data_IF_590713201353
#
_entry.id   IF_590713201353
#
_cell.length_a   1.000
_cell.length_b   1.000
_cell.length_c   1.000
_cell.angle_alpha   90.00
_cell.angle_beta   90.00
_cell.angle_gamma   90.00
#
_symmetry.space_group_name_H-M   'P 1'
#
loop_
_entity.id
_entity.type
_entity.pdbx_description
1 polymer ?
#
# COMPACT_ATOMS: atom_id res chain seq x y z
N UNK A 1 -21.56 0.61 4.75
CA UNK A 1 -21.27 1.72 4.72
C UNK A 1 -19.66 1.02 3.56
N UNK A 2 -19.48 1.32 2.77
CA UNK A 2 -18.70 1.14 1.70
C UNK A 2 -17.08 0.58 2.35
N UNK A 3 -16.73 -0.48 2.20
CA UNK A 3 -15.37 -0.53 3.20
C UNK A 3 -14.46 0.08 2.21
N UNK A 4 -13.22 0.70 2.96
CA UNK A 4 -11.75 1.62 2.41
C UNK A 4 -10.94 0.31 2.13
N UNK A 5 -10.39 0.30 1.03
CA UNK A 5 -9.57 -1.21 0.47
C UNK A 5 -8.25 -0.48 0.71
N UNK A 6 -7.42 -0.74 1.78
CA UNK A 6 -6.24 -0.44 1.98
C UNK A 6 -4.83 -1.21 1.48
N UNK A 7 -3.91 -1.08 1.37
CA UNK A 7 -2.66 -1.56 0.76
C UNK A 7 -1.69 -1.01 1.44
N UNK A 8 -0.50 -2.01 2.20
CA UNK A 8 0.22 -1.93 3.18
C UNK A 8 1.64 -2.02 2.27
N UNK A 9 2.70 -1.14 2.38
CA UNK A 9 4.24 -1.32 1.44
C UNK A 9 4.83 -0.76 2.76
N UNK A 10 5.86 -1.74 2.84
CA UNK A 10 7.01 -1.58 4.22
C UNK A 10 7.70 -2.99 4.13
N UNK A 11 8.91 -2.48 4.52
CA UNK A 11 10.08 -3.74 4.39
C UNK A 11 10.19 -4.38 5.79
N UNK A 12 9.66 -3.60 6.89
CA UNK A 12 9.56 -4.23 8.44
C UNK A 12 7.97 -4.61 8.82
N UNK A 13 8.03 -5.67 8.76
CA UNK A 13 7.09 -6.89 8.83
C UNK A 13 5.95 -6.11 10.26
N UNK A 14 6.89 -6.01 11.37
CA UNK A 14 6.36 -4.90 12.57
C UNK A 14 5.48 -4.31 12.77
N UNK A 15 5.87 -3.15 11.79
CA UNK A 15 4.77 -2.18 11.42
C UNK A 15 4.03 -2.49 10.69
N UNK A 16 4.03 -3.17 9.65
CA UNK A 16 2.24 -3.95 8.85
C UNK A 16 1.59 -4.68 9.28
N UNK A 17 1.98 -5.49 10.48
CA UNK A 17 1.51 -5.89 11.65
C UNK A 17 0.41 -4.99 12.89
N UNK A 18 1.59 -4.09 12.82
CA UNK A 18 0.94 -3.18 14.46
C UNK A 18 -0.44 -1.99 13.09
N UNK A 19 0.34 -1.39 12.28
CA UNK A 19 -0.62 -0.66 11.28
C UNK A 19 -1.70 -1.64 11.33
N UNK A 20 -1.78 -2.77 10.65
CA UNK A 20 -2.86 -3.67 10.55
C UNK A 20 -4.13 -4.13 11.42
N UNK A 21 -3.83 -4.34 12.59
CA UNK A 21 -4.12 -4.51 13.83
C UNK A 21 -5.01 -3.16 13.90
N UNK A 22 -4.16 -1.97 14.09
CA UNK A 22 -5.14 -0.49 14.30
C UNK A 22 -5.94 -0.65 13.24
N UNK A 23 -5.68 -1.18 11.94
CA UNK A 23 -7.27 -0.90 11.00
C UNK A 23 -7.79 -1.88 11.15
N UNK A 24 -7.58 -3.14 11.68
CA UNK A 24 -8.93 -4.41 12.07
C UNK A 24 -10.03 -3.70 13.28
N UNK A 25 -9.64 -2.72 14.26
CA UNK A 25 -10.76 -2.04 15.37
C UNK A 25 -11.59 -1.46 14.37
N UNK A 26 -11.47 -1.39 13.30
CA UNK A 26 -12.08 -0.03 12.09
C UNK A 26 -13.19 -0.63 10.94
N UNK A 27 -14.40 -0.88 11.48
CA UNK A 27 -15.17 -1.60 10.34
C UNK A 27 -15.08 -1.22 9.03
N UNK A 28 -15.10 0.13 8.71
CA UNK A 28 -14.55 0.80 7.03
C UNK A 28 -13.08 0.50 6.59
N UNK A 29 -12.29 -0.25 7.43
CA UNK A 29 -11.10 -0.60 6.29
C UNK A 29 -11.13 -1.85 6.39
N UNK A 30 -10.50 -2.54 4.83
CA UNK A 30 -9.87 -3.52 5.07
C UNK A 30 -8.56 -3.77 4.22
N UNK A 31 -7.82 -4.67 4.35
CA UNK A 31 -6.50 -4.93 4.17
C UNK A 31 -6.54 -5.92 3.16
N UNK A 32 -6.45 -5.24 1.96
CA UNK A 32 -6.92 -6.21 0.61
C UNK A 32 -5.29 -6.63 0.15
N UNK A 33 -4.33 -6.04 0.47
CA UNK A 33 -2.85 -6.45 0.03
C UNK A 33 -1.63 -6.02 1.04
N UNK A 34 -0.36 -6.85 0.88
CA UNK A 34 0.36 -6.27 1.82
C UNK A 34 1.79 -6.49 1.02
N UNK A 35 3.19 -5.98 0.66
CA UNK A 35 3.70 -5.58 -0.02
C UNK A 35 5.04 -5.57 0.64
N UNK A 36 6.52 -5.85 0.71
CA UNK A 36 7.86 -5.45 1.42
C UNK A 36 8.68 -4.71 0.79
N UNK A 37 8.24 -4.51 -0.87
CA UNK A 37 9.25 -4.18 -1.72
C UNK A 37 8.05 -3.03 -2.78
N UNK A 38 8.76 -2.26 -3.49
CA UNK A 38 8.18 -1.66 -4.59
C UNK A 38 7.57 -2.39 -5.86
N UNK A 39 7.97 -3.25 -6.13
CA UNK A 39 7.86 -4.38 -7.49
C UNK A 39 6.53 -4.93 -7.19
N UNK A 40 6.38 -5.87 -6.08
CA UNK A 40 5.50 -6.30 -5.97
C UNK A 40 4.27 -5.08 -5.48
N UNK A 41 5.12 -4.45 -5.00
CA UNK A 41 3.63 -3.51 -4.44
C UNK A 41 3.38 -2.78 -5.85
N UNK A 42 3.45 -2.81 -7.04
CA UNK A 42 2.66 -2.43 -8.02
C UNK A 42 2.18 -3.07 -8.83
N UNK A 43 2.61 -4.37 -8.98
CA UNK A 43 1.97 -5.72 -9.19
C UNK A 43 0.65 -6.05 -8.53
N UNK A 44 0.66 -6.06 -7.17
CA UNK A 44 -1.06 -6.07 -6.31
C UNK A 44 -1.18 -4.84 -6.28
N UNK A 45 -1.27 -3.91 -5.86
CA UNK A 45 -2.47 -2.89 -6.42
C UNK A 45 -3.09 -3.14 -7.76
N UNK A 46 -2.24 -3.09 -8.60
CA UNK A 46 -3.67 -3.40 -9.85
C UNK A 46 -4.20 -4.65 -10.11
N UNK A 47 -3.85 -5.64 -9.34
CA UNK A 47 -4.28 -6.71 -9.09
C UNK A 47 -6.15 -6.25 -8.30
N UNK A 48 -5.58 -5.51 -7.06
CA UNK A 48 -6.08 -5.74 -6.02
C UNK A 48 -7.50 -4.35 -5.75
N UNK A 49 -6.81 -3.34 -6.64
CA UNK A 49 -7.09 -1.69 -6.72
C UNK A 49 -7.69 -1.11 -5.18
N UNK A 50 -6.39 -0.96 -4.77
CA UNK A 50 -6.87 -0.29 -3.53
C UNK A 50 -7.19 1.25 -2.99
N UNK A 51 -8.25 1.66 -2.53
CA UNK A 51 -8.70 2.82 -2.51
C UNK A 51 -7.52 3.75 -1.58
N UNK A 52 -6.72 3.34 -0.81
CA UNK A 52 -5.37 3.80 -0.21
C UNK A 52 -3.89 2.90 0.01
N UNK A 53 -3.15 3.53 -0.71
CA UNK A 53 -1.95 2.62 -0.37
C UNK A 53 -0.96 3.45 1.14
N UNK A 54 -0.42 2.93 2.01
CA UNK A 54 -0.15 3.19 3.08
C UNK A 54 1.55 2.98 2.28
N UNK A 55 2.77 3.66 1.77
CA UNK A 55 3.88 3.31 1.30
C UNK A 55 4.83 3.61 2.31
N UNK A 56 5.81 2.95 2.78
CA UNK A 56 7.22 3.56 3.57
C UNK A 56 7.91 3.90 1.86
N UNK A 57 8.59 5.12 2.88
CA UNK A 57 9.58 5.94 2.04
C UNK A 57 11.02 5.48 2.47
N UNK A 58 11.02 5.17 3.25
CA UNK A 58 12.07 4.50 3.77
C UNK A 58 12.72 2.92 3.43
N UNK A 59 12.12 2.51 2.88
CA UNK A 59 12.49 1.00 2.51
C UNK A 59 14.25 0.45 2.15
N UNK A 60 14.77 -0.49 2.26
CA UNK A 60 16.21 -0.92 1.97
C UNK A 60 15.78 -1.25 0.52
N UNK A 61 16.78 -0.87 -0.53
CA UNK A 61 16.69 -1.65 -2.44
C UNK A 61 16.06 -0.28 -3.02
N UNK A 62 14.79 -0.57 -3.56
CA UNK A 62 14.20 0.35 -4.49
C UNK A 62 13.42 1.16 -4.13
N UNK A 63 13.98 2.06 -4.27
CA UNK A 63 13.09 3.39 -2.85
C UNK A 63 11.68 3.73 -3.58
N UNK A 64 11.11 4.04 -1.58
CA UNK A 64 10.10 4.50 -2.01
C UNK A 64 9.33 5.23 -2.62
N UNK A 65 10.31 6.36 -3.16
CA UNK A 65 10.42 7.21 -4.22
C UNK A 65 9.60 6.27 -5.70
N UNK A 66 11.18 5.38 -6.06
CA UNK A 66 10.47 5.06 -7.13
C UNK A 66 9.12 4.27 -7.07
N UNK A 67 8.93 3.80 -6.16
CA UNK A 67 7.01 3.37 -5.68
C UNK A 67 6.56 4.45 -6.38
N UNK A 68 6.62 5.20 -5.28
CA UNK A 68 5.31 6.45 -5.90
C UNK A 68 5.57 7.31 -7.08
N UNK A 69 6.66 7.17 -7.47
CA UNK A 69 6.76 7.63 -9.46
C UNK A 69 6.12 6.27 -9.97
N UNK A 70 5.97 5.21 -9.53
CA UNK A 70 5.30 4.09 -10.92
C UNK A 70 3.60 4.26 -10.34
N UNK A 71 3.58 4.26 -9.07
CA UNK A 71 2.11 4.62 -8.41
C UNK A 71 1.22 5.93 -9.60
N UNK A 72 2.24 7.07 -9.22
CA UNK A 72 1.83 8.19 -10.26
C UNK A 72 1.47 8.01 -11.84
N UNK A 73 2.21 7.06 -12.20
CA UNK A 73 2.30 6.73 -13.76
C UNK A 73 0.88 5.51 -14.13
N UNK A 74 0.76 4.51 -12.80
CA UNK A 74 -0.74 3.84 -13.17
C UNK A 74 -1.60 5.05 -13.19
N UNK A 75 -2.08 5.80 -12.17
CA UNK A 75 -2.39 6.95 -12.21
C UNK A 75 -2.25 7.90 -12.89
N UNK A 76 -3.39 7.81 -14.34
CA UNK A 76 -3.01 8.72 -15.58
C UNK A 76 -4.76 9.05 -15.27
N UNK A 77 -4.39 9.83 -14.10
CA UNK A 77 -5.47 10.61 -14.27
C UNK A 77 -5.28 12.11 -12.99
N UNK A 78 -4.15 12.44 -13.42
CA UNK A 78 -3.96 13.64 -12.87
C UNK A 78 -4.68 14.96 -13.38
N UNK A 79 -6.03 15.15 -12.53
CA UNK A 79 -6.11 16.47 -12.50
C UNK A 79 -6.15 17.76 -11.78
#
# INVERSE_FOLDING_TARGET
MSECKVMLVDDHPLMRRGIGQLLSFEDDFEIVAEASNGSDAVALAKETEPDLVLLDLNMKGMSGLDTLKRFERMTSKVT
#
